data_IF_095396847895
#
_entry.id   IF_095396847895
#
_cell.length_a   1.000
_cell.length_b   1.000
_cell.length_c   1.000
_cell.angle_alpha   90.00
_cell.angle_beta   90.00
_cell.angle_gamma   90.00
#
_symmetry.space_group_name_H-M   'P 1'
#
loop_
_entity.id
_entity.type
_entity.pdbx_description
1 polymer ?
#
# COMPACT_ATOMS: atom_id res chain seq x y z
N UNK A 1 -13.34 19.14 -8.71
CA UNK A 1 -12.94 20.40 -7.81
C UNK A 1 -11.49 19.49 -7.24
N UNK A 2 -10.55 20.48 -6.28
CA UNK A 2 -9.20 19.96 -5.91
C UNK A 2 -9.76 19.23 -4.11
N UNK A 3 -9.78 18.37 -4.12
CA UNK A 3 -9.39 17.43 -3.11
C UNK A 3 -8.16 18.10 -1.85
N UNK A 4 -8.06 18.17 -0.72
CA UNK A 4 -7.53 17.69 0.45
C UNK A 4 -6.63 16.46 0.09
N UNK A 5 -4.91 16.86 0.33
CA UNK A 5 -4.35 16.08 -0.15
C UNK A 5 -4.21 14.80 0.99
N UNK A 6 -3.71 13.42 0.70
CA UNK A 6 -4.11 12.04 1.61
C UNK A 6 -2.79 12.53 2.89
N UNK A 7 -2.74 12.13 4.02
CA UNK A 7 -2.22 12.59 5.27
C UNK A 7 -1.33 11.29 5.38
N UNK A 8 0.20 11.54 5.69
CA UNK A 8 0.82 10.77 6.01
C UNK A 8 0.68 10.76 7.53
N UNK A 9 -0.16 8.95 8.07
CA UNK A 9 -0.36 8.54 9.50
C UNK A 9 0.59 7.32 10.01
N UNK A 10 1.59 7.09 9.26
CA UNK A 10 2.88 6.01 9.13
C UNK A 10 2.73 5.48 11.20
N UNK A 11 2.49 6.88 11.38
CA UNK A 11 2.97 6.54 12.93
C UNK A 11 2.68 6.10 13.71
N UNK A 12 1.19 6.96 13.71
CA UNK A 12 -0.02 6.40 13.97
C UNK A 12 -1.61 5.64 13.97
N UNK A 13 -1.23 4.95 12.81
CA UNK A 13 -1.78 4.21 12.05
C UNK A 13 -2.10 2.87 12.99
N UNK A 14 -3.64 2.51 13.51
CA UNK A 14 -4.12 1.17 13.60
C UNK A 14 -4.48 0.22 12.92
N UNK A 15 -4.28 -1.06 12.94
CA UNK A 15 -4.62 -1.70 12.01
C UNK A 15 -6.18 -1.90 12.35
N UNK A 16 -6.60 -1.52 10.89
CA UNK A 16 -8.20 -1.71 11.01
C UNK A 16 -8.98 -3.23 9.64
N UNK A 17 -7.84 -3.74 9.57
CA UNK A 17 -8.27 -4.96 9.07
C UNK A 17 -7.07 -5.85 8.91
N UNK A 18 -7.31 -7.07 8.77
CA UNK A 18 -5.81 -7.75 8.95
C UNK A 18 -5.36 -8.10 7.26
N UNK A 19 -4.06 -7.17 6.85
CA UNK A 19 -3.97 -7.33 5.42
C UNK A 19 -2.98 -8.54 4.92
N UNK A 20 -1.94 -8.61 5.40
CA UNK A 20 -1.49 -9.88 5.70
C UNK A 20 -1.81 -11.09 4.33
N UNK A 21 -2.76 -11.51 4.60
CA UNK A 21 -3.15 -12.98 3.76
C UNK A 21 -3.36 -12.65 2.55
N UNK A 22 -4.24 -10.99 2.27
CA UNK A 22 -4.29 -10.82 0.65
C UNK A 22 -2.96 -10.02 0.37
N UNK A 23 -2.70 -9.35 1.29
CA UNK A 23 -1.26 -9.16 0.16
C UNK A 23 -0.11 -9.94 0.00
N UNK A 24 -0.03 -11.06 0.73
CA UNK A 24 0.52 -12.52 0.10
C UNK A 24 0.20 -12.97 -1.35
N UNK A 25 -0.82 -12.77 -1.09
CA UNK A 25 -1.64 -13.57 -2.01
C UNK A 25 -1.03 -12.13 -3.78
N UNK A 26 -1.30 -11.18 -3.96
CA UNK A 26 -1.11 -10.36 -4.28
C UNK A 26 0.36 -10.29 -4.77
N UNK A 27 1.02 -10.29 -3.75
CA UNK A 27 2.47 -10.02 -4.09
C UNK A 27 3.03 -11.51 -4.67
N UNK A 28 2.58 -12.78 -4.67
CA UNK A 28 2.59 -14.10 -4.98
C UNK A 28 2.15 -13.86 -6.76
N UNK A 29 0.99 -13.45 -7.10
CA UNK A 29 0.32 -12.78 -8.31
C UNK A 29 1.85 -11.91 -9.22
N UNK A 30 2.01 -10.91 -8.02
CA UNK A 30 3.04 -9.63 -9.15
C UNK A 30 4.44 -9.61 -9.08
N UNK A 31 4.92 -10.86 -8.13
CA UNK A 31 6.76 -11.50 -8.31
C UNK A 31 6.57 -12.86 -7.75
N UNK A 32 6.24 -13.72 -9.28
CA UNK A 32 6.11 -14.83 -8.87
C UNK A 32 7.66 -16.00 -8.87
N UNK A 33 7.76 -16.40 -7.33
CA UNK A 33 9.39 -16.76 -7.00
C UNK A 33 10.08 -16.11 -6.87
N UNK A 34 9.79 -14.99 -6.11
CA UNK A 34 10.54 -13.79 -4.63
C UNK A 34 9.90 -14.39 -3.74
N UNK A 35 10.65 -14.43 -2.67
CA UNK A 35 10.91 -14.59 -1.10
C UNK A 35 9.92 -13.08 -0.66
N UNK A 36 9.16 -12.72 -0.23
CA UNK A 36 8.40 -11.34 0.32
C UNK A 36 8.22 -11.58 1.77
N UNK A 37 9.01 -12.60 2.59
CA UNK A 37 9.04 -12.80 3.65
C UNK A 37 9.86 -11.22 4.69
N UNK A 38 10.49 -10.92 4.16
CA UNK A 38 11.20 -9.03 4.82
C UNK A 38 10.84 -8.15 4.43
N UNK A 39 9.03 -7.86 4.10
CA UNK A 39 8.77 -6.89 3.24
C UNK A 39 7.55 -6.50 4.44
N UNK A 40 7.63 -5.12 4.39
CA UNK A 40 7.00 -4.80 5.84
C UNK A 40 6.30 -3.73 5.15
N UNK A 41 4.83 -2.66 6.04
CA UNK A 41 4.65 -1.81 5.92
C UNK A 41 5.48 -0.53 6.21
N UNK A 42 5.83 0.33 5.20
CA UNK A 42 6.98 1.33 4.78
C UNK A 42 6.03 2.54 5.09
N UNK A 43 4.68 2.93 4.68
CA UNK A 43 3.83 3.77 4.83
C UNK A 43 2.44 3.74 4.78
N UNK A 44 1.53 4.18 5.55
CA UNK A 44 0.19 4.56 5.92
C UNK A 44 -0.17 5.81 5.81
N UNK A 45 -1.12 5.98 4.22
CA UNK A 45 -1.55 7.29 4.13
C UNK A 45 -3.14 6.98 4.27
N UNK A 46 -3.91 8.44 4.65
CA UNK A 46 -5.39 8.25 5.03
C UNK A 46 -6.08 9.13 4.49
N UNK A 47 -7.14 9.01 3.15
CA UNK A 47 -7.98 10.48 3.00
C UNK A 47 -8.20 11.37 3.96
N UNK A 48 -8.42 12.53 3.63
CA UNK A 48 -9.11 13.36 4.76
C UNK A 48 -10.53 13.34 5.40
N UNK A 49 -11.52 12.21 4.21
CA UNK A 49 -12.44 11.93 5.16
C UNK A 49 -12.19 11.14 6.48
N UNK A 50 -10.94 10.08 6.15
CA UNK A 50 -11.13 9.15 7.40
C UNK A 50 -11.95 7.72 6.88
N UNK A 51 -12.08 8.01 5.63
CA UNK A 51 -13.09 6.73 4.76
C UNK A 51 -11.78 5.85 3.97
N UNK A 52 -10.78 5.92 3.66
CA UNK A 52 -9.94 5.09 3.28
C UNK A 52 -8.73 5.63 3.58
N UNK A 53 -8.10 3.96 3.48
CA UNK A 53 -6.71 4.16 3.96
C UNK A 53 -5.89 3.42 3.14
N UNK A 54 -4.69 3.86 2.16
CA UNK A 54 -3.69 2.93 1.82
C UNK A 54 -2.49 2.51 2.31
N UNK A 55 -2.24 1.46 2.83
CA UNK A 55 -0.80 0.63 3.13
C UNK A 55 0.12 0.00 2.23
N UNK A 56 1.01 1.17 2.21
CA UNK A 56 2.71 0.78 1.17
C UNK A 56 3.35 -0.33 1.81
N UNK A 57 3.30 -1.11 0.78
CA UNK A 57 4.04 -2.37 1.55
C UNK A 57 5.17 -2.35 0.77
N UNK A 58 6.49 -2.28 1.62
CA UNK A 58 7.50 -1.94 0.74
C UNK A 58 8.00 -3.41 -0.32
N UNK A 59 8.77 -3.32 -1.51
CA UNK A 59 9.06 -4.15 -1.92
C UNK A 59 10.73 -3.95 -1.96
N UNK A 60 11.56 -5.54 -2.84
CA UNK A 60 13.00 -5.00 -2.82
C UNK A 60 13.59 -3.98 -4.04
N UNK A 61 12.38 -3.49 -4.78
CA UNK A 61 12.93 -2.53 -5.44
C UNK A 61 12.58 -1.08 -5.35
N UNK A 62 13.76 -0.56 -5.13
CA UNK A 62 13.61 0.91 -4.50
C UNK A 62 12.59 1.68 -5.36
N UNK A 63 11.85 2.54 -4.40
CA UNK A 63 10.82 3.46 -4.98
C UNK A 63 9.38 2.84 -5.94
N UNK A 64 9.20 1.01 -5.51
CA UNK A 64 8.06 0.75 -5.91
C UNK A 64 7.47 -0.57 -4.41
N UNK A 65 6.02 -0.13 -4.71
CA UNK A 65 5.14 -0.57 -3.52
C UNK A 65 4.30 -1.08 -4.19
N UNK A 66 3.76 -2.03 -2.74
CA UNK A 66 2.20 -2.89 -3.19
C UNK A 66 1.53 -2.45 -2.28
N UNK A 67 0.65 -1.39 -3.08
CA UNK A 67 -0.29 -0.91 -2.16
C UNK A 67 -1.69 -1.17 -1.80
N UNK A 68 -2.01 -1.09 -0.73
CA UNK A 68 -3.46 -1.68 -0.37
C UNK A 68 -4.37 -0.84 0.15
N UNK A 69 -5.36 -1.23 -0.12
CA UNK A 69 -6.68 -0.02 -0.19
C UNK A 69 -7.54 -0.75 0.64
N UNK A 70 -7.70 -0.08 1.58
CA UNK A 70 -8.66 -0.50 2.76
C UNK A 70 -9.95 0.50 2.82
N UNK A 71 -11.02 0.17 3.15
CA UNK A 71 -12.29 1.22 3.35
C UNK A 71 -12.45 0.61 4.90
N UNK A 72 -12.02 1.89 5.71
CA UNK A 72 -12.36 1.87 6.91
C UNK A 72 -13.35 1.48 7.02
N UNK A 73 -14.42 2.11 7.11
CA UNK A 73 -15.89 1.99 7.58
C UNK A 73 -16.49 0.64 7.50
N UNK A 74 -16.33 -0.46 6.47
CA UNK A 74 -16.14 -1.46 6.15
C UNK A 74 -15.27 -2.38 6.67
N UNK A 75 -14.25 -1.97 7.30
CA UNK A 75 -13.19 -2.94 7.85
C UNK A 75 -12.49 -3.85 6.74
N UNK A 76 -12.48 -3.57 5.68
CA UNK A 76 -12.21 -4.22 4.35
C UNK A 76 -11.62 -4.00 3.34
N UNK A 77 -10.92 -5.01 2.57
CA UNK A 77 -9.48 -4.94 1.53
C UNK A 77 -10.71 -4.16 0.12
N UNK A 78 -10.28 -3.26 -0.02
CA UNK A 78 -10.90 -3.47 -1.66
C UNK A 78 -10.18 -3.34 -2.77
N UNK A 79 -8.45 -3.63 -2.84
CA UNK A 79 -7.96 -4.14 -3.74
C UNK A 79 -6.60 -3.86 -3.23
N UNK A 80 -6.10 -3.96 -4.08
CA UNK A 80 -4.17 -3.72 -4.22
C UNK A 80 -3.94 -2.78 -5.80
N UNK A 81 -2.77 -2.42 -5.72
CA UNK A 81 -2.25 -1.33 -7.06
C UNK A 81 -0.65 -1.79 -6.86
N UNK A 82 0.07 -2.06 -7.66
CA UNK A 82 1.43 -2.26 -8.00
C UNK A 82 1.80 -0.76 -7.86
N UNK A 83 2.44 -0.08 -7.16
CA UNK A 83 2.71 1.01 -7.66
C UNK A 83 4.82 1.13 -7.93
N UNK A 84 4.74 1.52 -8.97
CA UNK A 84 6.28 1.82 -9.78
C UNK A 84 6.94 3.27 -10.11
N UNK A 85 7.15 3.95 -9.17
CA UNK A 85 7.54 5.05 -9.51
C UNK A 85 8.47 5.70 -10.26
N UNK A 86 9.39 4.47 -10.47
CA UNK A 86 10.60 4.62 -11.46
C UNK A 86 9.82 4.11 -12.91
N UNK A 87 8.97 3.66 -13.45
CA UNK A 87 8.40 3.59 -14.51
C UNK A 87 7.68 4.87 -14.60
N UNK A 88 6.67 5.02 -13.58
CA UNK A 88 6.07 6.20 -13.90
C UNK A 88 6.57 7.73 -14.04
N UNK A 89 7.75 7.95 -13.44
CA UNK A 89 8.42 9.34 -13.63
C UNK A 89 9.75 9.10 -14.17
N UNK A 90 9.71 7.91 -14.89
CA UNK A 90 11.37 8.15 -15.44
C UNK A 90 12.27 8.26 -14.56
N UNK A 91 12.48 7.25 -13.11
CA UNK A 91 13.70 8.12 -12.09
C UNK A 91 14.81 6.30 -12.82
N UNK A 92 16.26 6.90 -12.81
CA UNK A 92 17.14 5.97 -12.91
C UNK A 92 17.13 5.15 -11.17
N UNK A 93 17.69 3.83 -11.30
CA UNK A 93 18.16 3.22 -10.01
C UNK A 93 19.10 3.25 -10.11
#
# INVERSE_FOLDING_TARGET
TFAPPMRDVTSSAEEVVSIWPYAEEAMAHEFPGVETSNWNVEYVYEDPSGSWQHVLINTEIQNAYLVVVIDINAESILGYHFLNLNEKYGLSQ
#
